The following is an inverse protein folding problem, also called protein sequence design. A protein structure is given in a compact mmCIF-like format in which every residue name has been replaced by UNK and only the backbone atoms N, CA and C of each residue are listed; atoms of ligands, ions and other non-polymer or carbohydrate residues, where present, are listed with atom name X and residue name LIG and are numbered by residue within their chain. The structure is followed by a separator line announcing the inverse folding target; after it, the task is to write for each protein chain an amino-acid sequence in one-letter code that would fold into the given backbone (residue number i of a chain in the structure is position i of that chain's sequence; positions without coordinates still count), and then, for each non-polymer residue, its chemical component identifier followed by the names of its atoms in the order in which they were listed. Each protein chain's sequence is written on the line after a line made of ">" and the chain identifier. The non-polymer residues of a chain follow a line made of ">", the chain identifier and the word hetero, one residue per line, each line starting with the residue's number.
data_IF_166056672798
#
_entry.id   IF_166056672798
#
_cell.length_a   1.000
_cell.length_b   1.000
_cell.length_c   1.000
_cell.angle_alpha   90.00
_cell.angle_beta   90.00
_cell.angle_gamma   90.00
#
_symmetry.space_group_name_H-M   'P 1'
#
loop_
_entity.id
_entity.type
_entity.pdbx_description
1 polymer ?
#
# COMPACT_ATOMS: atom_id res chain seq x y z
N UNK A 1 -6.81 -11.73 -16.95
CA UNK A 1 -7.08 -10.63 -15.49
C UNK A 1 -8.79 -10.36 -15.61
N UNK A 2 -9.41 -10.84 -15.31
CA UNK A 2 -11.03 -10.56 -15.41
C UNK A 2 -11.95 -10.88 -14.17
N UNK A 3 -10.77 -11.65 -13.11
CA UNK A 3 -11.92 -11.70 -12.20
C UNK A 3 -12.02 -10.40 -11.21
N UNK A 4 -10.82 -10.12 -10.97
CA UNK A 4 -10.75 -8.89 -9.64
C UNK A 4 -11.13 -7.44 -11.20
N UNK A 5 -11.77 -6.69 -10.37
CA UNK A 5 -12.57 -5.03 -10.97
C UNK A 5 -11.33 -4.22 -11.55
N UNK A 6 -11.34 -3.75 -12.33
CA UNK A 6 -10.56 -2.46 -12.71
C UNK A 6 -10.97 -1.05 -12.33
N UNK A 7 -10.35 -0.13 -11.27
CA UNK A 7 -11.28 1.09 -10.64
C UNK A 7 -10.44 2.56 -11.52
N UNK A 8 -11.09 2.87 -11.77
CA UNK A 8 -10.86 4.12 -12.28
C UNK A 8 -10.98 5.27 -11.23
N UNK A 9 -9.39 5.85 -10.93
CA UNK A 9 -9.34 6.71 -9.60
C UNK A 9 -9.43 8.16 -10.22
N UNK A 10 -10.05 9.24 -10.13
CA UNK A 10 -10.22 10.78 -10.48
C UNK A 10 -9.29 11.70 -10.19
N UNK A 11 -8.67 11.84 -11.26
CA UNK A 11 -7.80 13.82 -10.20
C UNK A 11 -8.30 13.98 -9.32
N UNK A 12 -7.66 14.44 -8.45
CA UNK A 12 -7.21 15.30 -7.29
C UNK A 12 -8.01 13.63 -5.78
N UNK A 13 -8.32 12.78 -6.74
CA UNK A 13 -7.80 11.80 -5.49
C UNK A 13 -6.67 11.86 -4.25
N UNK A 14 -7.04 12.01 -3.01
CA UNK A 14 -5.90 12.22 -2.04
C UNK A 14 -5.06 11.10 -1.92
N UNK A 15 -3.80 10.95 -1.55
CA UNK A 15 -3.31 9.53 -0.90
C UNK A 15 -2.40 10.49 0.61
N UNK A 16 -2.15 9.50 0.96
CA UNK A 16 -1.02 9.68 2.72
C UNK A 16 0.20 8.54 2.32
N UNK A 17 1.54 9.26 2.42
CA UNK A 17 2.77 8.49 2.54
C UNK A 17 2.96 8.83 3.52
N UNK A 18 3.81 8.28 4.59
CA UNK A 18 4.68 8.58 6.05
C UNK A 18 6.41 8.39 5.46
N UNK A 19 6.71 8.87 5.57
CA UNK A 19 8.40 8.85 5.73
C UNK A 19 9.19 9.24 7.15
N UNK A 20 9.90 8.09 7.42
CA UNK A 20 10.47 8.03 8.58
C UNK A 20 12.00 8.67 8.21
N UNK A 21 12.41 9.50 8.87
CA UNK A 21 14.32 10.18 9.24
C UNK A 21 14.59 10.90 7.46
N UNK A 22 13.81 11.81 7.04
CA UNK A 22 13.95 11.92 5.96
C UNK A 22 15.46 12.94 5.90
N UNK A 23 16.17 12.62 4.90
CA UNK A 23 17.59 13.95 4.96
C UNK A 23 17.39 15.18 4.89
N UNK A 24 16.26 15.34 3.65
CA UNK A 24 15.82 16.32 3.96
C UNK A 24 14.01 16.82 3.61
N UNK A 25 13.30 16.90 4.80
CA UNK A 25 11.80 16.53 5.17
C UNK A 25 11.25 17.59 3.74
N UNK A 26 11.39 18.92 3.27
CA UNK A 26 11.02 19.68 2.40
C UNK A 26 11.42 18.90 0.97
N UNK A 27 12.21 17.81 0.52
CA UNK A 27 12.69 17.49 -0.82
C UNK A 27 11.35 16.54 -1.24
N UNK A 28 10.79 16.58 -2.05
CA UNK A 28 9.51 15.73 -2.81
C UNK A 28 9.66 14.62 -3.02
N UNK A 29 11.47 14.69 -3.58
CA UNK A 29 11.49 13.03 -4.04
C UNK A 29 12.02 12.22 -3.16
N UNK A 30 11.87 12.32 -1.99
CA UNK A 30 12.15 11.42 -0.40
C UNK A 30 10.69 10.48 -0.96
N UNK A 31 9.86 11.24 -1.22
CA UNK A 31 8.89 11.04 -0.62
C UNK A 31 8.18 9.61 -2.05
N UNK A 32 8.94 9.86 -3.21
CA UNK A 32 8.53 9.35 -4.00
C UNK A 32 9.00 7.66 -4.15
N UNK A 33 8.69 6.45 -5.27
CA UNK A 33 9.22 5.75 -5.09
C UNK A 33 10.71 5.49 -4.14
N UNK A 34 10.93 3.78 -3.60
CA UNK A 34 12.32 3.88 -3.69
C UNK A 34 13.41 4.30 -4.40
N UNK A 35 15.10 4.72 -3.74
CA UNK A 35 15.82 4.75 -4.87
C UNK A 35 15.95 3.74 -5.55
N UNK A 36 16.73 3.30 -6.55
CA UNK A 36 16.80 2.15 -7.69
C UNK A 36 17.79 1.23 -6.63
N UNK A 37 18.74 1.46 -5.62
CA UNK A 37 19.28 0.37 -4.92
C UNK A 37 18.62 0.12 -3.71
N UNK A 38 17.38 0.24 -3.09
CA UNK A 38 16.21 -0.26 -2.40
C UNK A 38 14.79 -1.12 -3.36
N UNK A 39 15.06 -1.01 -4.58
CA UNK A 39 14.27 -1.58 -5.24
C UNK A 39 14.29 -3.26 -5.37
N UNK A 40 12.83 -4.11 -5.33
CA UNK A 40 12.45 -5.37 -4.92
C UNK A 40 12.94 -5.95 -3.61
N UNK A 41 12.70 -5.38 -2.73
CA UNK A 41 12.33 -5.21 -1.31
C UNK A 41 10.74 -5.33 -0.85
N UNK A 42 10.10 -4.30 -1.45
CA UNK A 42 8.26 -4.43 -1.23
C UNK A 42 7.98 -5.51 -1.90
N UNK A 43 6.31 -5.42 -1.37
CA UNK A 43 5.68 -6.80 -2.44
C UNK A 43 5.18 -6.63 -3.41
N UNK A 44 5.02 -5.43 -4.30
CA UNK A 44 4.44 -5.36 -5.82
C UNK A 44 5.80 -4.99 -6.59
N UNK A 45 6.76 -4.25 -6.28
CA UNK A 45 8.09 -3.71 -7.12
C UNK A 45 9.21 -4.98 -7.56
N UNK A 46 10.23 -4.85 -8.59
CA UNK A 46 11.06 -5.16 -8.89
C UNK A 46 12.19 -4.38 -9.02
N UNK A 47 13.29 -5.10 -9.53
CA UNK A 47 14.47 -3.92 -9.70
C UNK A 47 13.83 -3.01 -11.57
N UNK A 48 13.12 -3.95 -12.44
CA UNK A 48 12.93 -2.62 -13.07
C UNK A 48 11.54 -2.34 -12.65
N UNK A 49 10.95 -2.71 -11.80
CA UNK A 49 9.42 -1.75 -11.38
C UNK A 49 9.35 -0.98 -10.42
N UNK A 50 9.70 -0.10 -10.17
CA UNK A 50 9.46 1.23 -8.81
C UNK A 50 8.27 1.41 -8.72
N UNK A 51 8.03 0.82 -7.46
CA UNK A 51 6.21 1.08 -6.84
C UNK A 51 6.65 2.08 -5.91
N UNK A 52 5.43 3.17 -5.84
CA UNK A 52 5.58 3.99 -4.98
C UNK A 52 3.61 3.19 -4.26
N UNK A 53 4.22 3.31 -2.73
CA UNK A 53 2.99 2.57 -1.66
C UNK A 53 2.80 4.35 -1.20
N UNK A 54 1.61 3.79 -1.05
CA UNK A 54 0.26 5.22 -0.44
C UNK A 54 -0.87 4.23 0.81
N UNK A 55 -1.37 4.95 1.12
CA UNK A 55 -2.86 4.88 2.03
C UNK A 55 -3.81 5.91 1.33
N UNK A 56 -4.81 5.82 1.56
CA UNK A 56 -5.74 6.57 1.05
C UNK A 56 -6.37 7.19 3.15
N UNK A 57 -6.20 6.64 3.87
CA UNK A 57 -6.65 6.48 5.52
C UNK A 57 -5.21 6.54 5.86
N UNK A 58 -4.80 7.78 6.92
CA UNK A 58 -3.60 8.45 7.44
C UNK A 58 -3.33 7.15 8.80
N UNK A 59 -4.39 6.84 9.47
CA UNK A 59 -4.46 6.28 10.69
C UNK A 59 -3.00 4.74 10.31
N UNK A 60 -3.80 4.34 9.09
CA UNK A 60 -3.23 3.25 8.47
C UNK A 60 -1.83 3.38 7.90
N UNK A 61 -1.44 4.55 7.46
CA UNK A 61 -0.31 5.16 7.06
C UNK A 61 0.77 5.03 8.19
N UNK A 62 0.25 5.61 9.48
CA UNK A 62 1.15 5.54 10.37
C UNK A 62 1.46 4.06 11.10
N UNK A 63 0.46 3.23 11.18
CA UNK A 63 0.43 1.34 11.87
C UNK A 63 1.56 1.06 10.44
N UNK A 64 1.41 0.99 9.38
CA UNK A 64 2.12 -0.04 8.41
C UNK A 64 3.53 0.75 8.35
N UNK A 65 3.65 1.67 8.69
CA UNK A 65 4.87 2.22 8.68
C UNK A 65 6.42 1.92 9.60
N UNK A 66 5.69 1.24 10.92
CA UNK A 66 6.37 0.88 12.24
C UNK A 66 6.85 1.63 12.55
N UNK A 67 6.62 2.79 12.81
CA UNK A 67 7.23 3.75 13.67
C UNK A 67 7.45 3.36 14.96
N UNK A 68 8.75 3.74 15.64
CA UNK A 68 9.51 4.23 16.93
C UNK A 68 8.86 5.54 17.35
N UNK A 69 9.79 6.09 18.76
CA UNK A 69 9.00 6.93 19.37
C UNK A 69 10.55 7.86 18.86
N UNK A 70 11.67 7.21 18.32
CA UNK A 70 12.75 8.01 18.56
C UNK A 70 12.69 8.35 16.94
N UNK A 71 11.53 8.03 16.33
CA UNK A 71 11.79 8.25 14.69
C UNK A 71 11.63 10.07 14.17
N UNK A 72 11.87 10.47 13.17
CA UNK A 72 11.30 11.56 13.16
C UNK A 72 10.53 11.30 11.81
N UNK A 73 9.29 11.76 12.16
CA UNK A 73 8.04 11.47 11.16
C UNK A 73 7.48 12.39 10.31
N UNK A 74 7.57 12.09 9.10
CA UNK A 74 6.84 13.68 8.13
C UNK A 74 5.58 12.64 6.91
N UNK A 75 4.79 13.20 7.04
CA UNK A 75 3.35 12.94 6.41
C UNK A 75 3.24 13.67 5.10
N UNK A 76 3.54 13.36 3.86
CA UNK A 76 3.31 13.93 2.52
C UNK A 76 1.24 13.53 2.49
N UNK A 77 0.68 14.74 1.70
CA UNK A 77 -0.22 14.32 1.58
C UNK A 77 -0.06 14.66 -0.47
N UNK A 78 -1.09 13.45 -0.89
CA UNK A 78 -0.29 13.61 -2.63
C UNK A 78 -2.15 13.75 -3.03
N UNK A 79 -1.85 14.35 -4.15
CA UNK A 79 -3.00 14.03 -4.89
C UNK A 79 -2.90 13.88 -6.55
N UNK A 80 -3.88 12.98 -7.39
CA UNK A 80 -3.29 12.72 -8.13
C UNK A 80 -3.65 13.87 -9.54
N UNK A 81 -2.85 14.07 -10.09
CA UNK A 81 -2.82 15.32 -11.47
C UNK A 81 -3.68 14.90 -12.24
N UNK A 82 -4.02 13.66 -12.60
CA UNK A 82 -4.68 13.01 -13.87
C UNK A 82 -5.18 11.55 -13.45
N UNK A 83 -6.39 11.01 -13.72
CA UNK A 83 -6.76 9.70 -13.85
C UNK A 83 -6.23 8.65 -13.73
N UNK A 84 -6.47 7.77 -13.08
CA UNK A 84 -5.62 6.24 -13.53
C UNK A 84 -6.42 5.11 -12.35
N UNK A 85 -6.35 4.30 -14.32
CA UNK A 85 -6.82 3.02 -14.07
C UNK A 85 -5.95 1.70 -13.23
N UNK A 86 -6.61 1.36 -11.73
CA UNK A 86 -6.00 0.29 -11.60
C UNK A 86 -6.47 -1.01 -10.76
N UNK A 87 -5.86 -2.06 -10.70
CA UNK A 87 -6.56 -3.10 -10.61
C UNK A 87 -6.79 -3.27 -8.81
N UNK A 88 -7.74 -3.81 -8.47
CA UNK A 88 -8.57 -3.65 -7.36
C UNK A 88 -8.45 -5.39 -6.45
N UNK A 89 -7.32 -5.65 -5.80
CA UNK A 89 -7.45 -6.71 -4.94
C UNK A 89 -7.99 -6.69 -3.67
N UNK A 90 -8.53 -5.53 -2.79
CA UNK A 90 -9.50 -5.59 -1.92
C UNK A 90 -10.84 -6.16 -2.23
N UNK A 91 -11.49 -5.98 -3.13
CA UNK A 91 -12.92 -5.96 -3.33
C UNK A 91 -13.35 -8.00 -3.41
N UNK A 92 -14.40 -8.10 -2.84
CA UNK A 92 -15.13 -9.37 -2.58
C UNK A 92 -15.59 -9.37 -4.38
N UNK A 93 -14.93 -11.31 -4.94
CA UNK A 93 -15.37 -10.97 -6.01
C UNK A 93 -16.24 -12.22 -6.20
N UNK A 94 -17.25 -12.63 -7.04
CA UNK A 94 -18.35 -13.31 -6.93
C UNK A 94 -17.33 -15.00 -7.91
N UNK A 95 -17.57 -15.90 -7.16
CA UNK A 95 -16.74 -16.88 -7.96
C UNK A 95 -17.85 -18.36 -7.32
N UNK A 96 -17.62 -19.23 -8.97
CA UNK A 96 -18.27 -20.61 -8.54
C UNK A 96 -17.23 -21.25 -8.12
N UNK A 97 -17.13 -22.22 -7.72
CA UNK A 97 -16.34 -23.43 -6.82
C UNK A 97 -16.59 -23.87 -5.76
N UNK A 98 -15.51 -24.39 -5.08
CA UNK A 98 -15.18 -24.70 -3.46
C UNK A 98 -14.24 -23.88 -3.10
N UNK A 99 -14.21 -23.42 -1.87
CA UNK A 99 -12.87 -23.11 -1.08
C UNK A 99 -11.66 -23.08 -1.57
N UNK A 100 -11.39 -24.33 -1.93
CA UNK A 100 -9.85 -24.78 -2.84
C UNK A 100 -9.47 -24.03 -4.02
N UNK A 101 -10.48 -23.57 -4.58
CA UNK A 101 -10.82 -23.13 -5.52
C UNK A 101 -10.62 -21.28 -5.44
N UNK A 102 -11.07 -21.18 -4.72
CA UNK A 102 -11.36 -19.14 -4.44
C UNK A 102 -10.07 -18.70 -4.55
N UNK A 103 -10.19 -17.56 -5.46
CA UNK A 103 -8.96 -16.76 -6.23
C UNK A 103 -9.29 -15.98 -4.78
N UNK A 104 -10.69 -15.40 -4.24
CA UNK A 104 -10.47 -14.48 -3.36
C UNK A 104 -9.92 -15.05 -1.80
N UNK A 105 -10.00 -16.36 -1.79
CA UNK A 105 -9.23 -17.22 -0.73
C UNK A 105 -7.35 -16.88 -0.67
N UNK A 106 -6.99 -17.10 -1.85
CA UNK A 106 -5.87 -17.38 -2.50
C UNK A 106 -5.34 -15.65 -2.51
N UNK A 107 -5.54 -14.98 -2.44
CA UNK A 107 -5.34 -13.49 -2.50
C UNK A 107 -5.39 -12.92 -0.91
N UNK A 108 -6.35 -13.43 -0.02
CA UNK A 108 -6.25 -13.27 1.10
C UNK A 108 -5.03 -13.60 1.96
N UNK A 109 -5.24 -14.58 1.45
CA UNK A 109 -3.68 -15.57 2.41
C UNK A 109 -2.59 -14.76 1.82
N UNK A 110 -2.36 -14.35 0.50
CA UNK A 110 -1.14 -13.86 -0.02
C UNK A 110 -0.41 -12.43 0.87
N UNK A 111 -1.71 -11.77 0.88
CA UNK A 111 -1.63 -10.73 1.90
C UNK A 111 -1.60 -11.02 3.67
N UNK A 112 -1.80 -11.89 3.95
CA UNK A 112 -1.26 -12.46 4.91
C UNK A 112 -0.01 -13.19 5.32
N UNK A 113 0.34 -13.83 4.29
CA UNK A 113 1.53 -14.29 4.13
C UNK A 113 2.62 -13.25 4.46
N UNK A 114 4.18 -13.59 4.85
CA UNK A 114 5.43 -12.90 4.98
C UNK A 114 6.28 -13.06 3.61
N UNK A 115 7.01 -12.39 3.53
CA UNK A 115 7.92 -12.12 2.44
C UNK A 115 8.16 -13.14 1.35
N UNK A 116 7.71 -14.67 1.74
CA UNK A 116 7.78 -15.30 0.45
C UNK A 116 6.73 -15.23 -0.36
N UNK A 117 5.53 -14.98 -0.03
CA UNK A 117 4.60 -14.43 -0.86
C UNK A 117 4.96 -13.42 -1.69
N UNK A 118 5.90 -12.76 -1.94
CA UNK A 118 6.42 -10.93 -2.66
C UNK A 118 6.33 -11.38 -4.09
N UNK A 119 7.12 -12.84 -4.30
CA UNK A 119 7.36 -13.55 -5.32
C UNK A 119 5.93 -13.52 -6.60
N UNK A 120 4.75 -13.90 -5.74
CA UNK A 120 3.61 -14.05 -6.49
C UNK A 120 3.07 -12.82 -6.90
N UNK A 121 3.70 -11.85 -5.75
CA UNK A 121 3.05 -10.25 -5.74
C UNK A 121 3.62 -9.70 -7.21
N UNK A 122 4.60 -9.64 -7.02
CA UNK A 122 5.51 -9.14 -7.60
C UNK A 122 5.06 -9.68 -9.18
N UNK A 123 4.68 -11.00 -9.27
CA UNK A 123 4.28 -11.30 -10.41
C UNK A 123 3.50 -10.71 -11.25
N UNK A 124 2.03 -10.51 -10.07
CA UNK A 124 0.68 -10.22 -10.20
C UNK A 124 0.72 -8.05 -10.36
N UNK A 125 1.98 -7.67 -10.23
CA UNK A 125 2.22 -6.39 -10.27
C UNK A 125 2.75 -5.89 -11.55
N UNK A 126 4.11 -6.95 -12.23
CA UNK A 126 4.42 -7.02 -13.83
C UNK A 126 3.21 -7.42 -14.31
N UNK A 127 2.73 -8.09 -14.33
CA UNK A 127 1.13 -8.72 -15.67
C UNK A 127 0.32 -7.08 -15.30
N UNK A 128 0.12 -6.51 -14.09
CA UNK A 128 -1.05 -5.48 -14.29
C UNK A 128 -0.44 -4.19 -15.23
N UNK A 129 1.31 -4.29 -14.99
CA UNK A 129 1.48 -3.17 -15.51
C UNK A 129 2.10 -3.54 -17.22
N UNK A 130 2.17 -4.72 -17.29
CA UNK A 130 2.16 -5.13 -18.89
C UNK A 130 1.04 -4.90 -19.18
N UNK A 131 -0.31 -5.16 -19.03
CA UNK A 131 -1.79 -4.62 -19.49
C UNK A 131 -2.10 -3.06 -19.29
N UNK A 132 -1.33 -2.33 -18.80
CA UNK A 132 -0.84 -0.92 -19.03
C UNK A 132 -1.97 -0.16 -18.16
N UNK A 133 -2.45 -1.32 -16.65
CA UNK A 133 -2.29 -0.34 -15.51
C UNK A 133 -1.59 0.57 -14.63
N UNK A 134 -1.84 1.24 -14.12
CA UNK A 134 -0.98 2.29 -13.48
C UNK A 134 -0.75 1.81 -12.28
N UNK A 135 -1.84 0.88 -11.34
CA UNK A 135 -1.11 0.79 -10.09
C UNK A 135 -2.08 -1.02 -9.95
N UNK A 136 -2.26 -1.04 -8.34
CA UNK A 136 -2.95 -1.91 -7.79
C UNK A 136 -3.55 -1.19 -6.59
N UNK A 137 -4.50 -1.20 -5.97
CA UNK A 137 -5.29 -1.21 -4.92
C UNK A 137 -5.21 -2.60 -4.29
N UNK A 138 -4.73 -2.65 -2.66
CA UNK A 138 -4.60 -4.20 -2.15
C UNK A 138 -5.27 -4.11 -0.20
N UNK A 139 -5.73 -5.23 0.29
CA UNK A 139 -5.91 -4.49 1.59
C UNK A 139 -4.55 -4.65 2.48
N UNK A 140 -5.12 -3.85 3.01
CA UNK A 140 -4.01 -3.19 4.01
C UNK A 140 -3.96 -4.80 5.05
N UNK A 141 -2.46 -4.89 5.77
CA UNK A 141 -2.42 -6.51 6.38
C UNK A 141 -2.93 -6.05 7.65
N UNK A 142 -3.28 -4.94 8.33
CA UNK A 142 -4.12 -4.65 9.55
C UNK A 142 -5.18 -4.81 9.47
N UNK A 143 -5.99 -4.97 8.17
CA UNK A 143 -7.31 -4.95 8.21
C UNK A 143 -7.96 -6.37 9.08
N UNK A 144 -7.07 -7.38 9.83
CA UNK A 144 -7.07 -8.65 10.81
C UNK A 144 -7.25 -7.96 12.16
N UNK A 145 -7.29 -6.79 12.51
CA UNK A 145 -6.79 -6.17 14.07
C UNK A 145 -8.08 -5.45 13.67
N UNK A 146 -8.35 -4.98 12.99
CA UNK A 146 -9.87 -3.43 12.78
C UNK A 146 -11.02 -3.96 13.35
N UNK A 147 -11.50 -4.03 14.14
CA UNK A 147 -13.10 -3.93 14.81
C UNK A 147 -14.09 -4.07 13.49
N UNK A 148 -13.61 -2.82 12.47
CA UNK A 148 -14.69 -2.75 11.50
C UNK A 148 -14.60 -3.45 10.43
N UNK A 149 -16.43 -3.28 9.46
CA UNK A 149 -16.20 -3.90 8.48
C UNK A 149 -16.17 -3.41 7.64
N UNK A 150 -15.52 -2.39 7.52
CA UNK A 150 -14.56 -1.46 6.31
C UNK A 150 -12.93 -1.87 5.89
N UNK A 151 -13.23 -2.68 4.69
CA UNK A 151 -11.80 -3.26 4.13
C UNK A 151 -10.96 -1.73 3.63
N UNK A 152 -9.89 -1.86 4.70
CA UNK A 152 -8.94 -0.24 4.42
C UNK A 152 -8.54 -1.15 2.94
N UNK A 153 -7.74 0.26 2.58
CA UNK A 153 -7.28 0.41 1.19
C UNK A 153 -6.21 0.61 1.15
N UNK A 154 -4.99 -0.11 0.65
CA UNK A 154 -3.96 0.95 0.48
C UNK A 154 -4.06 0.22 -1.40
N UNK A 155 -2.67 1.87 -1.44
CA UNK A 155 -2.56 1.63 -3.30
C UNK A 155 -1.13 1.27 -3.68
N UNK A 156 -0.79 0.94 -4.10
CA UNK A 156 0.64 0.43 -5.26
C UNK A 156 0.72 1.18 -6.32
N UNK A 157 1.05 2.05 -6.83
CA UNK A 157 1.38 2.98 -8.15
C UNK A 157 2.49 2.88 -9.09
N UNK A 158 2.40 2.30 -10.07
CA UNK A 158 3.59 1.76 -10.68
C UNK A 158 4.56 3.38 -11.03
N UNK A 159 5.81 3.29 -11.31
CA UNK A 159 6.66 3.95 -11.56
C UNK A 159 7.44 4.83 -10.67
N UNK A 160 7.30 5.99 -11.23
CA UNK A 160 7.82 7.19 -9.74
C UNK A 160 6.79 8.40 -10.20
N UNK A 161 5.88 7.93 -9.30
CA UNK A 161 4.41 9.18 -9.62
C UNK A 161 4.91 10.57 -9.43
N UNK A 162 5.85 10.83 -8.29
CA UNK A 162 6.36 12.62 -8.19
C UNK A 162 6.86 12.76 -9.00
N UNK A 163 8.04 12.23 -9.78
CA UNK A 163 9.07 12.65 -10.31
C UNK A 163 8.26 12.90 -11.91
N UNK A 164 7.50 11.65 -12.14
CA UNK A 164 6.73 11.66 -13.20
C UNK A 164 5.40 12.77 -13.30
N UNK A 165 5.44 13.87 -12.19
CA UNK A 165 4.03 14.61 -12.57
C UNK A 165 2.89 13.74 -12.16
N UNK A 166 2.74 12.90 -12.11
CA UNK A 166 1.39 11.59 -11.77
C UNK A 166 0.88 12.12 -10.31
N UNK A 167 1.32 12.27 -9.18
CA UNK A 167 1.54 12.91 -8.30
C UNK A 167 1.85 14.28 -7.80
N UNK A 168 1.14 15.25 -7.19
CA UNK A 168 1.66 16.42 -6.63
C UNK A 168 1.71 16.26 -5.41
N UNK A 169 2.37 16.83 -4.40
CA UNK A 169 2.52 17.00 -2.98
C UNK A 169 2.24 17.81 -2.94
N UNK A 170 0.68 18.38 -1.76
CA UNK A 170 0.26 19.48 -1.45
C UNK A 170 0.92 19.69 -0.28
N UNK A 171 1.13 18.77 0.51
CA UNK A 171 2.00 19.34 1.83
C UNK A 171 2.27 18.66 2.41
N UNK A 172 3.42 18.58 3.18
CA UNK A 172 4.77 17.77 4.11
C UNK A 172 4.06 18.19 5.55
N UNK A 173 3.81 17.53 6.31
CA UNK A 173 3.78 17.71 7.32
C UNK A 173 4.37 17.17 8.61
N UNK A 174 5.16 17.66 9.15
CA UNK A 174 5.86 16.74 10.55
C UNK A 174 4.65 16.23 11.49
N UNK A 175 4.81 14.92 11.76
CA UNK A 175 3.92 14.08 12.08
C UNK A 175 4.56 14.30 13.82
N UNK A 176 3.45 14.46 14.59
CA UNK A 176 4.68 14.19 16.56
C UNK A 176 3.34 13.35 16.66
N UNK A 177 3.62 12.19 17.20
CA UNK A 177 3.21 11.03 18.04
C UNK A 177 3.10 11.96 19.72
N UNK A 178 1.64 12.06 20.16
CA UNK A 178 1.63 11.92 21.42
C UNK A 178 1.54 11.15 22.49
N UNK A 179 0.52 10.06 22.15
CA UNK A 179 0.12 9.20 23.09
C UNK A 179 -0.20 7.41 22.54
N UNK A 180 0.23 6.59 22.25
CA UNK A 180 -0.32 5.03 21.29
C UNK A 180 -1.29 4.35 22.60
N UNK A 181 -2.49 4.26 22.57
CA UNK A 181 -2.93 3.10 23.47
C UNK A 181 -3.17 1.50 22.79
N UNK A 182 -2.68 0.75 23.72
CA UNK A 182 -2.69 -0.85 23.31
C UNK A 182 -4.01 -1.61 23.95
N UNK A 183 -4.78 -1.82 23.60
CA UNK A 183 -5.63 -3.34 23.89
C UNK A 183 -5.09 -4.43 23.28
N UNK A 184 -5.19 -5.67 24.72
CA UNK A 184 -4.40 -6.70 24.29
C UNK A 184 -5.64 -7.54 25.21
N UNK A 185 -5.77 -9.28 25.12
CA UNK A 185 -6.04 -10.18 25.90
C UNK A 185 -5.10 -11.25 26.00
N UNK A 186 -5.06 -11.77 27.08
CA UNK A 186 -3.94 -12.84 27.40
C UNK A 186 -4.69 -14.11 26.80
N UNK A 187 -4.10 -15.09 25.77
CA UNK A 187 -4.42 -16.01 25.59
C UNK A 187 -3.66 -17.38 26.10
N UNK A 188 -4.14 -18.66 26.22
CA UNK A 188 -3.58 -19.70 26.91
C UNK A 188 -2.57 -20.36 26.68
N UNK A 189 -0.79 -20.11 27.40
CA UNK A 189 0.28 -21.19 27.03
C UNK A 189 0.04 -22.45 27.49
N UNK A 190 0.49 -23.31 26.27
CA UNK A 190 0.54 -24.59 27.25
C UNK A 190 2.03 -25.02 27.04
N UNK A 191 2.72 -24.98 28.77
CA UNK A 191 3.65 -25.00 29.19
C UNK A 191 4.00 -27.32 28.77
#
# INVERSE_FOLDING_TARGET
>A
MTEFPTINLSAGTNFYRLRKNPNVPSNFNEYDSPPDQYLGRGRFDSQSLPVFYASQDLDICIHESRVTIEDELYLAKLALSKPINVLDLSESITEEGTEFESISMAIHFLFRAPSHSYEILREIALSASKNKLDGIIYPSYFNQVSSSDQTIKNIAIFGRPIENGLLEVKCIDRLMLKHVEYSYHFGPSSF
#
